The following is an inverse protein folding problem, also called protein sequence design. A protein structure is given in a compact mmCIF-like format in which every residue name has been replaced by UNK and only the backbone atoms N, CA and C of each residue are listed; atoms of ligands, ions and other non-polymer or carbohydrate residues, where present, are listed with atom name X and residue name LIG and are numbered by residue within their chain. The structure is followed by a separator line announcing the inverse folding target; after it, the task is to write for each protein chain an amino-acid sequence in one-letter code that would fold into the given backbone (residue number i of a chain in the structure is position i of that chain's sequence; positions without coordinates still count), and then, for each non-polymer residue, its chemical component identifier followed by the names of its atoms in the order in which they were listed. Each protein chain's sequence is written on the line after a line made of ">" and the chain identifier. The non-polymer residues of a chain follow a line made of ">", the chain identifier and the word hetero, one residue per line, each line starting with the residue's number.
data_IF_689700686194
#
_entry.id   IF_689700686194
#
_cell.length_a   1.000
_cell.length_b   1.000
_cell.length_c   1.000
_cell.angle_alpha   90.00
_cell.angle_beta   90.00
_cell.angle_gamma   90.00
#
_symmetry.space_group_name_H-M   'P 1'
#
loop_
_entity.id
_entity.type
_entity.pdbx_description
1 polymer ?
#
# COMPACT_ATOMS: atom_id res chain seq x y z
N UNK A 1 -6.98 -25.26 -6.80
CA UNK A 1 -6.21 -23.77 -8.44
C UNK A 1 -8.13 -23.34 -8.33
N UNK A 2 -8.92 -23.93 -9.14
CA UNK A 2 -10.25 -22.90 -9.74
C UNK A 2 -11.11 -22.87 -8.49
N UNK A 3 -11.10 -22.14 -7.10
CA UNK A 3 -11.97 -22.08 -6.39
C UNK A 3 -11.41 -21.10 -5.91
N UNK A 4 -10.08 -20.39 -6.14
CA UNK A 4 -9.63 -19.17 -6.17
C UNK A 4 -9.73 -17.87 -7.13
N UNK A 5 -10.25 -18.13 -8.22
CA UNK A 5 -10.32 -17.51 -9.19
C UNK A 5 -11.51 -16.79 -8.89
N UNK A 6 -12.32 -17.24 -8.58
CA UNK A 6 -13.95 -16.52 -8.14
C UNK A 6 -14.27 -15.65 -6.84
N UNK A 7 -12.58 -15.57 -5.97
CA UNK A 7 -12.48 -14.54 -4.99
C UNK A 7 -12.22 -13.27 -5.23
N UNK A 8 -13.31 -12.11 -4.78
CA UNK A 8 -13.22 -10.94 -5.16
C UNK A 8 -11.84 -10.41 -4.05
N UNK A 9 -11.08 -9.33 -5.14
CA UNK A 9 -9.95 -9.02 -4.77
C UNK A 9 -9.80 -7.98 -3.78
N UNK A 10 -9.45 -7.56 -3.00
CA UNK A 10 -8.84 -6.47 -2.36
C UNK A 10 -6.99 -6.19 -2.20
N UNK A 11 -6.76 -5.15 -2.40
CA UNK A 11 -5.46 -4.16 -1.90
C UNK A 11 -4.99 -4.24 -0.72
N UNK A 12 -4.35 -4.27 0.03
CA UNK A 12 -3.55 -3.79 1.42
C UNK A 12 -2.14 -3.52 1.14
N UNK A 13 -1.92 -2.18 1.59
CA UNK A 13 -0.87 -1.86 1.85
C UNK A 13 -0.06 -1.64 3.24
N UNK A 14 1.27 -2.26 3.27
CA UNK A 14 1.73 -2.10 4.60
C UNK A 14 3.06 -1.10 5.15
N UNK A 15 2.41 0.12 5.72
CA UNK A 15 3.08 0.76 6.02
C UNK A 15 3.41 1.59 7.41
N UNK A 16 4.28 2.03 7.99
CA UNK A 16 5.12 2.41 9.13
C UNK A 16 6.36 2.77 8.86
N UNK A 17 7.10 2.82 10.17
CA UNK A 17 8.63 3.21 9.87
C UNK A 17 9.37 2.61 9.66
N UNK A 18 10.70 3.29 9.85
CA UNK A 18 11.73 1.42 8.80
C UNK A 18 11.99 1.06 10.64
N UNK A 19 12.75 -0.28 10.26
CA UNK A 19 12.64 -1.56 11.03
C UNK A 19 10.92 -1.58 12.22
N UNK A 20 10.15 -1.23 12.01
CA UNK A 20 8.92 -1.34 12.14
C UNK A 20 8.53 -2.68 11.58
N UNK A 21 9.22 -4.04 11.17
CA UNK A 21 8.80 -4.91 10.67
C UNK A 21 8.06 -5.08 9.76
N UNK A 22 7.63 -4.57 8.72
CA UNK A 22 6.56 -4.73 7.89
C UNK A 22 7.23 -5.58 6.70
N UNK A 23 8.68 -5.99 5.94
CA UNK A 23 8.51 -6.49 5.50
C UNK A 23 9.03 -8.05 5.59
N UNK A 24 9.44 -8.28 6.76
CA UNK A 24 9.06 -9.59 7.93
C UNK A 24 8.07 -9.86 8.18
N UNK A 25 6.81 -9.07 8.44
CA UNK A 25 5.56 -9.64 8.75
C UNK A 25 4.85 -9.76 7.49
N UNK A 26 5.48 -9.29 6.36
CA UNK A 26 4.45 -9.63 5.04
C UNK A 26 4.56 -11.12 4.83
N UNK A 27 6.50 -11.17 4.51
CA UNK A 27 6.87 -12.54 4.39
C UNK A 27 6.33 -13.59 5.57
N UNK A 28 6.54 -13.40 6.32
CA UNK A 28 5.84 -14.41 7.37
C UNK A 28 4.33 -14.75 7.40
N UNK A 29 3.51 -13.38 7.05
CA UNK A 29 2.09 -13.98 7.00
C UNK A 29 2.03 -14.79 5.26
N UNK A 30 2.37 -14.22 4.37
CA UNK A 30 2.60 -15.38 3.21
C UNK A 30 3.41 -16.04 3.34
N UNK A 31 4.50 -16.67 4.10
CA UNK A 31 4.78 -18.45 3.88
C UNK A 31 3.66 -18.74 4.86
N UNK A 32 3.02 -18.51 6.19
CA UNK A 32 1.90 -19.34 6.60
C UNK A 32 0.53 -19.69 6.51
N UNK A 33 0.52 -18.89 5.41
CA UNK A 33 -0.24 -19.12 3.99
C UNK A 33 -0.17 -19.84 3.08
N UNK A 34 1.27 -19.95 3.19
CA UNK A 34 1.66 -21.58 2.08
C UNK A 34 2.07 -20.63 0.96
N UNK A 35 2.08 -19.76 0.98
CA UNK A 35 1.97 -18.90 -0.51
C UNK A 35 4.08 -18.57 -0.87
N UNK A 36 4.77 -19.34 0.57
CA UNK A 36 6.22 -19.26 0.24
C UNK A 36 6.57 -20.79 0.66
N UNK A 37 7.46 -21.38 -0.47
CA UNK A 37 7.97 -22.90 0.08
C UNK A 37 8.96 -22.80 0.81
N UNK A 38 9.16 -24.15 1.89
CA UNK A 38 9.75 -24.24 2.87
C UNK A 38 11.33 -23.83 2.39
N UNK A 39 11.25 -24.86 0.63
CA UNK A 39 12.97 -24.77 -0.07
C UNK A 39 13.43 -23.20 0.02
N UNK A 40 12.07 -22.72 -0.87
CA UNK A 40 12.83 -21.03 -1.06
C UNK A 40 12.52 -20.38 0.31
N UNK A 41 12.48 -20.24 1.62
CA UNK A 41 12.54 -20.05 3.03
C UNK A 41 14.28 -20.09 3.13
N UNK A 42 14.28 -21.09 3.29
CA UNK A 42 15.73 -22.41 3.47
C UNK A 42 16.76 -21.28 2.66
N UNK A 43 16.73 -20.81 1.54
CA UNK A 43 17.54 -20.60 0.95
C UNK A 43 17.76 -19.10 0.94
N UNK A 44 16.79 -18.31 1.33
CA UNK A 44 16.67 -16.70 1.75
C UNK A 44 17.28 -16.74 2.98
N UNK A 45 17.18 -17.74 4.10
CA UNK A 45 17.69 -18.28 5.48
C UNK A 45 19.17 -17.78 5.56
N UNK A 46 19.61 -18.96 4.25
CA UNK A 46 21.53 -18.89 4.42
C UNK A 46 21.39 -17.69 3.40
N UNK A 47 20.84 -16.72 2.74
CA UNK A 47 21.35 -15.77 2.35
C UNK A 47 21.27 -14.91 2.93
N UNK A 48 20.31 -14.18 4.09
CA UNK A 48 20.55 -13.80 4.98
C UNK A 48 21.81 -14.13 6.56
N UNK A 49 22.06 -15.04 6.64
CA UNK A 49 23.14 -15.21 7.20
C UNK A 49 24.38 -15.01 6.56
N UNK A 50 24.42 -15.55 5.67
CA UNK A 50 25.90 -14.97 4.59
C UNK A 50 26.02 -12.86 4.81
N UNK A 51 24.89 -12.60 4.74
CA UNK A 51 24.95 -11.47 5.35
C UNK A 51 24.80 -10.79 6.14
N UNK A 52 24.86 -11.67 7.42
CA UNK A 52 25.09 -11.63 8.89
C UNK A 52 23.28 -10.37 9.20
N UNK A 53 22.54 -11.24 8.74
CA UNK A 53 20.98 -10.45 8.66
C UNK A 53 19.76 -11.40 9.07
N UNK A 54 20.79 -12.74 9.84
CA UNK A 54 19.79 -13.63 9.99
C UNK A 54 18.26 -13.73 10.09
N UNK A 55 18.02 -12.48 11.17
CA UNK A 55 16.58 -11.89 11.19
C UNK A 55 15.68 -11.58 9.96
N UNK A 56 16.70 -11.32 8.66
CA UNK A 56 16.00 -10.67 7.63
C UNK A 56 15.39 -11.47 6.52
N UNK A 57 15.43 -12.97 7.27
CA UNK A 57 15.37 -14.32 6.35
C UNK A 57 13.52 -13.47 5.01
N UNK A 58 12.40 -13.50 6.08
CA UNK A 58 11.39 -13.14 5.84
C UNK A 58 11.38 -12.00 4.67
N UNK A 59 11.41 -10.83 5.28
CA UNK A 59 11.87 -9.93 4.64
C UNK A 59 12.40 -9.63 2.86
N UNK A 60 13.76 -10.68 3.29
CA UNK A 60 14.41 -10.86 1.37
C UNK A 60 13.17 -11.77 0.76
N UNK A 61 12.14 -11.86 0.79
CA UNK A 61 11.30 -12.47 0.37
C UNK A 61 10.42 -11.36 -0.24
N UNK A 62 10.47 -10.25 0.53
CA UNK A 62 9.61 -9.12 -0.17
C UNK A 62 10.40 -8.24 -0.70
N UNK A 63 11.93 -8.04 -0.36
CA UNK A 63 13.20 -7.72 -0.89
C UNK A 63 14.10 -8.14 -1.94
N UNK A 64 13.46 -7.68 -3.31
CA UNK A 64 13.77 -8.52 -4.64
C UNK A 64 15.06 -7.74 -4.93
N UNK A 65 15.32 -6.92 -4.73
CA UNK A 65 16.87 -5.73 -5.44
C UNK A 65 17.73 -5.97 -4.40
N UNK A 66 19.10 -6.38 -5.17
CA UNK A 66 20.13 -6.93 -3.92
C UNK A 66 20.52 -5.67 -2.72
N UNK A 67 20.43 -4.57 -3.94
CA UNK A 67 20.13 -3.36 -3.14
C UNK A 67 19.59 -2.88 -1.62
N UNK A 68 18.65 -3.54 -1.76
CA UNK A 68 17.46 -3.65 -0.39
C UNK A 68 17.96 -4.62 0.46
N UNK A 69 18.53 -5.42 -0.15
CA UNK A 69 19.09 -6.96 1.04
C UNK A 69 20.31 -6.38 1.37
N UNK A 70 21.16 -6.16 0.57
CA UNK A 70 22.15 -5.11 1.65
C UNK A 70 22.21 -4.26 2.07
N UNK A 71 21.06 -3.02 1.96
CA UNK A 71 21.20 -2.01 3.02
C UNK A 71 20.14 -2.41 4.24
N UNK A 72 19.43 -3.71 3.71
CA UNK A 72 18.46 -3.84 4.81
C UNK A 72 17.07 -2.81 4.95
N UNK A 73 16.52 -2.18 3.79
CA UNK A 73 15.63 -1.06 3.59
C UNK A 73 14.46 -1.03 2.19
N UNK A 74 13.28 -1.52 2.33
CA UNK A 74 12.88 -0.93 1.06
C UNK A 74 12.39 -0.38 0.28
N UNK A 75 13.29 -0.28 -0.91
CA UNK A 75 13.12 1.15 -1.91
C UNK A 75 11.92 1.21 -2.40
N UNK A 76 11.69 0.02 -2.98
CA UNK A 76 10.55 0.55 -4.20
C UNK A 76 9.66 -0.56 -3.47
N UNK A 77 8.13 -0.26 -3.99
CA UNK A 77 6.94 -0.96 -3.26
C UNK A 77 6.72 -2.51 -4.27
N UNK A 78 7.09 -3.68 -3.17
CA UNK A 78 6.41 -4.99 -3.89
C UNK A 78 5.50 -5.42 -3.40
N UNK A 79 4.57 -5.77 -4.40
CA UNK A 79 3.25 -6.54 -4.95
C UNK A 79 3.67 -8.22 -4.03
N UNK A 80 3.24 -9.11 -3.82
CA UNK A 80 2.87 -10.11 -3.63
C UNK A 80 1.29 -10.41 -3.76
N UNK A 81 0.80 -11.83 -4.12
CA UNK A 81 -0.64 -12.28 -3.96
C UNK A 81 -0.71 -13.18 -2.43
N UNK A 82 -1.51 -12.85 -2.16
CA UNK A 82 -2.13 -14.33 -0.92
C UNK A 82 -3.68 -14.39 -0.99
N UNK A 83 -4.37 -15.42 -0.42
CA UNK A 83 -5.87 -15.73 -0.87
C UNK A 83 -6.00 -16.11 1.26
N UNK A 84 -7.33 -15.52 1.56
CA UNK A 84 -8.02 -15.93 2.36
C UNK A 84 -8.94 -16.71 2.54
N UNK A 85 -9.82 -16.98 3.27
CA UNK A 85 -11.55 -17.93 2.57
C UNK A 85 -12.06 -17.39 1.65
N UNK A 86 -12.39 -15.97 2.19
CA UNK A 86 -13.23 -15.27 1.53
C UNK A 86 -12.56 -14.10 0.16
N UNK A 87 -11.45 -14.02 0.15
CA UNK A 87 -10.87 -13.04 -0.88
C UNK A 87 -9.84 -13.15 -1.40
N UNK A 88 -9.76 -13.05 -2.34
CA UNK A 88 -8.35 -12.66 -3.14
C UNK A 88 -7.22 -11.23 -2.64
N UNK A 89 -6.09 -11.38 -1.73
CA UNK A 89 -5.42 -10.19 -1.54
C UNK A 89 -4.33 -9.83 -2.86
N UNK A 90 -4.27 -8.42 -2.84
CA UNK A 90 -2.61 -7.99 -3.42
C UNK A 90 -2.35 -6.89 -2.06
N UNK A 91 -0.87 -7.73 -1.60
CA UNK A 91 -0.24 -7.29 -0.54
C UNK A 91 0.80 -6.17 -1.36
N UNK A 92 0.89 -4.88 -0.42
CA UNK A 92 1.71 -4.07 -1.08
C UNK A 92 2.65 -3.31 0.08
N UNK A 93 3.56 -3.85 0.04
CA UNK A 93 5.22 -3.43 0.95
C UNK A 93 5.17 -2.34 0.84
N UNK A 94 5.26 -1.55 1.18
CA UNK A 94 5.34 0.00 0.83
C UNK A 94 7.02 -0.03 1.67
N UNK A 95 7.68 0.79 1.53
CA UNK A 95 9.10 1.53 1.94
C UNK A 95 9.09 2.38 3.22
N UNK A 96 9.37 2.21 4.54
CA UNK A 96 9.78 2.99 5.43
C UNK A 96 9.82 4.30 5.66
N UNK A 97 11.11 3.83 4.58
CA UNK A 97 12.19 5.47 4.34
C UNK A 97 11.66 6.75 3.87
N UNK A 98 11.89 7.92 4.47
CA UNK A 98 11.50 9.34 3.91
C UNK A 98 11.98 9.38 2.68
N UNK A 99 13.01 8.86 2.42
CA UNK A 99 13.37 9.46 1.17
C UNK A 99 12.74 8.56 -0.41
N UNK A 100 12.02 7.54 0.19
CA UNK A 100 11.17 6.80 -0.55
C UNK A 100 9.73 7.28 -0.69
N UNK A 101 9.17 8.13 0.20
CA UNK A 101 7.71 9.17 0.26
C UNK A 101 6.93 8.52 -0.82
N UNK A 102 7.39 8.80 -2.04
CA UNK A 102 6.87 8.81 -3.40
C UNK A 102 6.53 7.53 -3.60
N UNK A 103 7.56 6.72 -3.37
CA UNK A 103 7.05 5.30 -3.65
C UNK A 103 5.89 4.67 -3.16
N UNK A 104 6.11 5.36 -1.30
CA UNK A 104 4.89 4.61 -0.58
C UNK A 104 3.57 5.33 -1.28
N UNK A 105 3.48 6.62 -1.36
CA UNK A 105 2.32 7.25 -1.86
C UNK A 105 1.50 6.69 -3.22
N UNK A 106 2.91 5.98 -4.08
CA UNK A 106 2.55 5.23 -4.90
C UNK A 106 2.04 3.95 -4.95
N UNK A 107 2.11 3.30 -3.88
CA UNK A 107 2.02 1.79 -3.34
C UNK A 107 0.32 1.90 -2.47
N UNK A 108 -0.21 3.41 -1.48
CA UNK A 108 -0.59 3.14 -0.91
C UNK A 108 -1.82 4.46 -1.58
N UNK A 109 -2.19 4.59 -2.61
CA UNK A 109 -2.30 5.05 -3.86
C UNK A 109 -3.91 3.81 -4.60
N UNK A 110 -3.28 2.71 -4.60
CA UNK A 110 -3.43 1.22 -4.79
C UNK A 110 -4.72 0.35 -4.07
N UNK A 111 -4.33 0.89 -2.61
CA UNK A 111 -5.20 0.13 -1.21
C UNK A 111 -6.50 0.13 -0.93
N UNK A 112 -6.82 -0.70 -0.64
CA UNK A 112 -8.33 -0.59 -0.27
C UNK A 112 -8.27 -0.44 1.53
N UNK A 113 -6.91 -1.38 1.88
CA UNK A 113 -6.78 -1.47 3.33
C UNK A 113 -5.59 -0.81 3.62
N UNK A 114 -5.16 -0.58 4.71
CA UNK A 114 -3.50 -0.37 5.53
C UNK A 114 -3.44 -0.99 6.50
N UNK A 115 -2.35 -1.92 6.75
CA UNK A 115 -1.75 -1.98 7.76
C UNK A 115 -0.82 -1.43 8.46
N UNK A 116 -1.11 -0.55 9.66
CA UNK A 116 0.02 0.45 9.79
C UNK A 116 0.89 -0.34 11.18
N UNK A 117 2.16 -0.26 11.13
CA UNK A 117 3.14 -0.90 11.52
C UNK A 117 4.03 -0.37 12.53
N UNK A 118 3.89 -0.46 14.03
CA UNK A 118 4.63 0.29 14.88
C UNK A 118 5.36 -0.88 15.68
N UNK A 119 6.57 -0.11 15.98
CA UNK A 119 7.43 -1.18 16.77
C UNK A 119 7.22 -1.08 18.31
N UNK A 120 6.77 -2.14 19.00
CA UNK A 120 7.07 -2.32 20.54
C UNK A 120 8.28 -2.09 21.03
N UNK A 121 10.07 -2.23 20.64
CA UNK A 121 10.60 -1.50 20.59
C UNK A 121 11.12 -0.14 21.43
N UNK A 122 12.29 -0.08 21.73
CA UNK A 122 12.79 1.68 21.47
C UNK A 122 12.68 2.50 20.61
N UNK A 123 12.12 2.34 19.71
CA UNK A 123 12.07 2.97 18.56
C UNK A 123 10.88 3.54 18.22
N UNK A 124 9.80 3.24 18.99
CA UNK A 124 8.65 3.37 19.04
C UNK A 124 8.47 4.95 19.40
N UNK A 125 8.87 6.05 20.09
CA UNK A 125 9.01 7.24 20.14
C UNK A 125 9.01 8.26 19.20
N UNK A 126 10.18 7.38 18.29
CA UNK A 126 10.78 8.13 16.96
C UNK A 126 10.15 8.02 16.04
N UNK A 127 9.10 6.58 16.35
CA UNK A 127 8.65 6.47 14.59
C UNK A 127 6.98 7.21 14.83
N UNK A 128 6.44 7.73 16.17
CA UNK A 128 5.33 8.60 16.39
C UNK A 128 5.81 9.91 16.53
N UNK A 129 6.93 10.16 16.35
CA UNK A 129 7.38 11.68 16.57
C UNK A 129 6.76 13.18 15.75
N UNK A 130 6.24 14.23 16.61
CA UNK A 130 6.08 15.49 16.19
C UNK A 130 6.77 15.84 14.87
N UNK A 131 8.03 16.14 15.42
CA UNK A 131 8.95 17.02 14.86
C UNK A 131 9.08 18.24 15.23
N UNK A 132 9.93 19.05 14.94
CA UNK A 132 9.66 20.46 15.28
C UNK A 132 11.04 21.04 13.67
N UNK A 133 10.37 21.22 12.51
CA UNK A 133 10.60 21.97 11.44
C UNK A 133 11.98 23.21 11.76
N UNK A 134 11.37 23.85 12.62
CA UNK A 134 11.89 24.91 13.30
C UNK A 134 13.32 24.48 14.43
N UNK A 135 13.25 23.72 14.79
CA UNK A 135 14.47 22.78 15.46
C UNK A 135 15.39 22.32 14.81
N UNK A 136 14.75 21.73 13.75
CA UNK A 136 15.60 20.42 12.43
C UNK A 136 14.91 19.22 12.66
N UNK A 137 14.10 18.82 14.07
CA UNK A 137 13.21 17.97 14.35
C UNK A 137 12.51 17.37 13.39
N UNK A 138 12.76 15.73 12.93
CA UNK A 138 12.32 15.25 12.09
C UNK A 138 10.94 14.56 12.19
N UNK A 139 10.33 14.42 12.03
CA UNK A 139 8.62 13.70 12.01
C UNK A 139 9.29 12.33 11.95
N UNK A 140 8.18 11.64 12.67
CA UNK A 140 7.95 9.97 12.76
C UNK A 140 7.62 9.60 11.26
N UNK A 141 7.56 8.68 10.84
CA UNK A 141 7.12 8.33 9.40
C UNK A 141 6.26 7.45 9.68
N UNK A 142 5.85 6.81 10.90
CA UNK A 142 4.31 6.01 11.19
C UNK A 142 3.36 6.94 10.93
N UNK A 143 3.84 8.65 12.00
CA UNK A 143 2.94 9.84 11.66
C UNK A 143 2.52 9.99 10.28
N UNK A 144 3.94 9.85 9.27
CA UNK A 144 3.88 10.87 7.99
C UNK A 144 2.59 10.05 7.27
N UNK A 145 3.29 8.67 7.14
CA UNK A 145 2.13 7.28 6.72
C UNK A 145 0.61 7.54 7.30
N UNK A 146 0.86 7.54 8.50
CA UNK A 146 -0.75 7.66 8.98
C UNK A 146 -1.62 8.65 8.11
N UNK A 147 -0.99 9.67 8.36
CA UNK A 147 -1.72 10.94 7.62
C UNK A 147 -2.21 11.15 5.94
N UNK A 148 -0.82 10.07 5.00
CA UNK A 148 -1.10 10.13 4.26
C UNK A 148 -1.72 9.20 3.65
N UNK A 149 -1.92 7.89 4.52
CA UNK A 149 -3.10 6.84 4.22
C UNK A 149 -4.74 7.68 4.31
N UNK A 150 -5.20 8.67 5.33
CA UNK A 150 -6.32 9.08 5.88
C UNK A 150 -6.84 9.80 4.39
N UNK A 151 -5.46 11.13 4.13
CA UNK A 151 -5.63 11.97 2.45
C UNK A 151 -6.15 11.01 1.47
N UNK A 152 -5.18 10.12 0.95
CA UNK A 152 -5.31 8.94 -0.29
C UNK A 152 -7.00 8.00 0.14
N UNK A 153 -7.83 8.48 1.33
CA UNK A 153 -8.90 7.84 1.46
C UNK A 153 -9.39 6.55 1.68
N UNK A 154 -7.80 5.87 2.25
CA UNK A 154 -8.17 4.66 2.60
C UNK A 154 -8.89 4.33 3.94
N UNK A 155 -9.68 3.79 3.86
CA UNK A 155 -11.40 3.87 4.77
C UNK A 155 -11.39 2.39 5.88
N UNK A 156 -10.07 1.40 5.56
CA UNK A 156 -9.98 0.42 6.42
C UNK A 156 -8.53 0.23 6.93
N UNK A 157 -8.48 0.57 8.11
CA UNK A 157 -6.90 0.31 8.76
C UNK A 157 -6.77 -0.77 10.21
N UNK A 158 -5.68 -1.42 10.34
CA UNK A 158 -5.38 -2.05 11.16
C UNK A 158 -4.02 -1.44 11.60
N UNK A 159 -4.05 -1.62 13.26
CA UNK A 159 -2.54 -1.11 14.07
C UNK A 159 -2.04 -2.48 14.13
N UNK A 160 -0.55 -2.53 13.61
CA UNK A 160 0.21 -3.68 14.35
C UNK A 160 1.09 -3.34 15.12
N UNK A 161 0.64 -3.87 16.62
CA UNK A 161 1.63 -3.33 17.76
C UNK A 161 2.99 -4.46 17.76
N UNK A 162 3.97 -4.04 16.42
CA UNK A 162 5.22 -5.66 16.44
C UNK A 162 6.35 -5.35 17.04
N UNK A 163 7.05 -6.61 17.13
CA UNK A 163 8.03 -7.20 18.04
C UNK A 163 7.41 -6.95 19.60
N UNK A 164 6.44 -7.83 20.15
CA UNK A 164 6.12 -7.89 20.95
C UNK A 164 7.35 -9.05 21.76
N UNK A 165 7.47 -9.48 20.90
CA UNK A 165 8.95 -10.55 21.40
C UNK A 165 10.08 -9.90 21.90
N UNK A 166 9.92 -8.81 21.30
CA UNK A 166 11.39 -7.70 22.13
C UNK A 166 11.37 -7.87 23.63
N UNK A 167 12.62 -7.76 24.44
CA UNK A 167 12.83 -7.73 25.40
C UNK A 167 11.95 -6.63 26.40
N UNK A 168 12.22 -5.07 25.05
CA UNK A 168 11.56 -3.86 25.69
C UNK A 168 9.98 -4.65 26.28
N UNK A 169 9.24 -4.67 25.48
CA UNK A 169 7.64 -5.57 25.27
C UNK A 169 7.54 -6.67 26.17
N UNK A 170 8.92 -7.75 26.13
CA UNK A 170 8.38 -9.13 26.43
C UNK A 170 7.00 -9.45 26.81
N UNK A 171 6.45 -9.56 25.90
CA UNK A 171 4.90 -9.55 25.35
C UNK A 171 3.93 -9.02 27.02
N UNK A 172 4.47 -8.10 27.76
CA UNK A 172 3.81 -7.66 28.35
C UNK A 172 2.08 -6.36 28.02
N UNK A 173 1.14 -6.88 28.48
CA UNK A 173 -0.02 -6.08 28.31
C UNK A 173 0.48 -4.27 28.53
N UNK A 174 0.87 -3.76 29.14
CA UNK A 174 1.34 -2.67 30.10
C UNK A 174 1.74 -2.10 28.92
N UNK A 175 2.56 -2.54 28.12
CA UNK A 175 3.58 -1.90 26.91
C UNK A 175 2.34 -1.92 25.94
N UNK A 176 1.52 -2.72 25.50
CA UNK A 176 0.71 -2.57 24.24
C UNK A 176 -0.11 -1.61 24.47
N UNK A 177 -0.52 -1.63 26.23
CA UNK A 177 -1.53 -0.56 26.06
C UNK A 177 -1.02 0.79 25.88
N UNK A 178 -0.21 1.26 26.18
CA UNK A 178 0.75 2.43 26.26
C UNK A 178 1.03 2.23 24.52
N UNK A 179 1.22 1.80 23.66
CA UNK A 179 0.90 2.21 22.80
C UNK A 179 -0.23 2.27 22.15
N UNK A 180 -0.78 1.22 22.21
CA UNK A 180 -2.28 1.20 21.48
C UNK A 180 -2.39 2.62 22.01
N UNK A 181 -2.63 3.27 22.22
CA UNK A 181 -3.71 4.49 23.57
C UNK A 181 -2.81 5.75 22.91
N UNK A 182 -1.02 5.55 22.56
CA UNK A 182 -1.16 6.98 21.98
C UNK A 182 -1.24 6.69 20.78
N UNK A 183 -1.07 5.54 19.86
CA UNK A 183 -1.80 5.78 18.49
C UNK A 183 -3.19 6.11 18.07
N UNK A 184 -3.53 5.92 19.12
CA UNK A 184 -5.30 5.88 19.08
C UNK A 184 -5.15 7.45 18.79
N UNK A 185 -4.41 7.97 19.83
CA UNK A 185 -4.46 10.06 20.05
C UNK A 185 -3.79 10.15 18.92
N UNK A 186 -2.86 9.59 18.62
CA UNK A 186 -1.25 10.03 17.14
C UNK A 186 -2.84 10.10 15.79
N UNK A 187 -3.77 9.40 15.70
CA UNK A 187 -4.41 9.05 14.66
C UNK A 187 -5.53 10.31 14.19
N UNK A 188 -5.94 10.30 15.69
CA UNK A 188 -6.80 11.72 15.76
C UNK A 188 -6.44 12.89 15.71
N UNK A 189 -5.14 13.29 15.96
CA UNK A 189 -4.38 14.32 15.90
C UNK A 189 -3.80 14.37 14.41
N UNK A 190 -3.83 13.42 13.67
CA UNK A 190 -3.20 13.51 11.99
C UNK A 190 -4.75 13.43 11.21
N UNK A 191 -5.87 13.50 11.84
CA UNK A 191 -7.17 14.17 11.20
C UNK A 191 -7.96 12.56 11.04
N UNK A 192 -7.93 11.59 11.65
CA UNK A 192 -9.03 10.40 11.77
C UNK A 192 -9.99 10.80 12.65
N UNK A 193 -11.29 10.43 12.46
CA UNK A 193 -12.38 10.41 13.29
C UNK A 193 -12.13 9.88 14.57
N UNK A 194 -12.49 10.59 15.70
CA UNK A 194 -12.73 9.77 17.05
C UNK A 194 -13.06 8.46 17.26
N UNK A 195 -14.19 8.05 17.02
CA UNK A 195 -15.10 7.53 16.73
C UNK A 195 -14.78 6.39 15.59
N UNK A 196 -14.34 6.53 14.80
CA UNK A 196 -13.64 5.74 13.75
C UNK A 196 -12.56 4.83 14.35
N UNK A 197 -11.88 5.66 14.89
CA UNK A 197 -10.10 5.01 15.32
C UNK A 197 -10.83 4.21 16.98
N UNK A 198 -11.44 4.50 17.76
CA UNK A 198 -12.05 3.78 18.87
C UNK A 198 -12.54 2.25 18.49
N UNK A 199 -13.53 2.25 17.28
CA UNK A 199 -14.41 1.74 17.15
C UNK A 199 -14.59 0.49 15.82
N UNK A 200 -13.94 1.08 15.05
CA UNK A 200 -13.51 0.88 13.11
C UNK A 200 -11.84 0.29 13.13
N UNK A 201 -11.26 0.67 14.18
CA UNK A 201 -10.17 0.44 14.03
C UNK A 201 -9.22 -0.47 14.52
N UNK A 202 -8.76 -1.81 14.82
CA UNK A 202 -8.23 -2.66 15.54
C UNK A 202 -6.64 -2.75 15.57
N UNK A 203 -6.47 -2.77 17.17
CA UNK A 203 -5.35 -2.39 17.59
C UNK A 203 -4.73 -3.93 17.86
N UNK A 204 -3.45 -4.76 17.49
CA UNK A 204 -3.22 -5.86 17.19
C UNK A 204 -1.87 -6.16 17.64
N UNK A 205 -2.04 -6.89 19.01
CA UNK A 205 -0.37 -6.98 19.20
C UNK A 205 0.23 -8.60 18.47
N UNK A 206 1.64 -8.23 18.11
CA UNK A 206 1.97 -8.79 17.23
C UNK A 206 3.06 -9.19 17.54
N UNK A 207 3.64 -10.29 16.47
CA UNK A 207 5.59 -10.47 16.69
C UNK A 207 5.69 -11.30 15.24
N UNK A 208 5.58 -10.04 14.60
CA UNK A 208 5.93 -10.93 12.96
C UNK A 208 7.25 -11.80 12.54
N UNK A 209 8.09 -12.06 13.47
CA UNK A 209 8.96 -12.69 13.56
C UNK A 209 8.51 -14.31 14.38
N UNK A 210 8.23 -14.17 15.42
CA UNK A 210 7.66 -15.10 15.82
C UNK A 210 6.63 -16.14 15.16
N UNK A 211 5.56 -14.66 14.60
CA UNK A 211 4.11 -15.69 14.39
C UNK A 211 2.55 -15.30 14.99
N UNK A 212 3.18 -14.60 15.99
CA UNK A 212 2.01 -14.25 17.16
C UNK A 212 1.05 -13.25 16.87
N UNK A 213 -0.20 -13.86 16.88
CA UNK A 213 -1.44 -13.07 16.41
C UNK A 213 -1.11 -12.76 14.88
N UNK A 214 -0.61 -13.57 14.08
CA UNK A 214 -0.70 -13.46 12.68
C UNK A 214 -1.99 -14.51 12.10
N UNK A 215 -2.00 -15.74 12.16
CA UNK A 215 -2.50 -16.57 11.91
C UNK A 215 -3.27 -16.65 13.10
N UNK A 216 -2.73 -17.58 13.91
CA UNK A 216 -3.00 -17.80 15.28
C UNK A 216 -2.47 -16.86 16.14
N UNK A 217 -3.90 -17.06 17.77
CA UNK A 217 -3.58 -16.61 18.79
C UNK A 217 -2.37 -16.92 19.40
N UNK A 218 -1.82 -16.02 19.66
CA UNK A 218 -0.84 -16.26 21.19
C UNK A 218 -1.17 -17.10 21.75
N UNK A 219 -0.06 -18.20 22.45
CA UNK A 219 0.02 -18.52 23.86
C UNK A 219 0.95 -17.75 24.75
N UNK A 220 1.82 -16.82 24.45
CA UNK A 220 2.40 -16.01 24.85
C UNK A 220 1.48 -14.59 25.31
N UNK A 221 0.67 -14.34 24.58
CA UNK A 221 0.00 -13.09 24.68
C UNK A 221 -1.56 -13.23 26.00
N UNK A 222 -1.48 -14.28 26.86
CA UNK A 222 -2.50 -14.85 27.26
C UNK A 222 -3.95 -13.62 28.16
N UNK A 223 -3.24 -12.43 28.25
CA UNK A 223 -4.11 -11.36 28.34
C UNK A 223 -4.82 -10.95 27.37
N UNK A 224 -4.51 -10.86 26.14
CA UNK A 224 -5.30 -10.69 24.81
C UNK A 224 -6.51 -11.03 24.65
N UNK A 225 -7.64 -10.56 24.76
CA UNK A 225 -9.26 -11.45 24.33
C UNK A 225 -10.05 -10.80 23.25
N UNK A 226 -8.69 -10.19 22.25
CA UNK A 226 -9.05 -10.13 20.74
C UNK A 226 -10.04 -8.70 20.56
N UNK A 227 -10.14 -8.02 19.62
CA UNK A 227 -11.04 -6.86 19.52
C UNK A 227 -12.38 -6.94 18.85
N UNK A 228 -13.21 -6.17 19.65
CA UNK A 228 -14.62 -6.16 18.45
C UNK A 228 -14.24 -4.91 17.80
N UNK A 229 -14.78 -5.16 16.71
CA UNK A 229 -14.75 -3.88 15.38
C UNK A 229 -16.23 -3.79 14.86
N UNK A 230 -16.89 -2.32 14.70
CA UNK A 230 -17.90 -1.98 14.12
C UNK A 230 -17.98 -2.02 12.54
N UNK A 231 -18.32 -2.89 11.85
CA UNK A 231 -18.45 -2.91 10.35
C UNK A 231 -19.68 -2.54 9.82
N UNK A 232 -20.29 -1.26 9.41
CA UNK A 232 -21.69 -1.04 9.34
C UNK A 232 -22.07 -1.26 10.53
N UNK A 233 -23.50 -2.13 10.72
CA UNK A 233 -24.45 -2.74 11.77
C UNK A 233 -23.87 -3.79 12.13
N UNK A 234 -22.88 -4.44 11.64
CA UNK A 234 -22.11 -5.93 12.46
C UNK A 234 -20.95 -5.05 13.70
N UNK A 235 -21.37 -6.21 14.69
CA UNK A 235 -19.65 -6.47 15.21
C UNK A 235 -19.34 -7.43 15.15
N UNK A 236 -17.94 -7.21 14.78
CA UNK A 236 -17.11 -8.66 14.63
C UNK A 236 -16.18 -8.89 15.44
N UNK A 237 -15.72 -9.64 16.47
CA UNK A 237 -14.72 -9.86 17.11
C UNK A 237 -13.71 -10.83 16.02
N UNK A 238 -12.19 -10.11 16.71
CA UNK A 238 -10.99 -10.59 15.79
C UNK A 238 -9.90 -10.40 16.85
N UNK A 239 -8.91 -11.68 16.25
CA UNK A 239 -8.37 -12.43 17.39
C UNK A 239 -6.71 -11.91 17.00
N UNK A 240 -6.59 -11.68 15.04
CA UNK A 240 -5.46 -12.27 14.67
C UNK A 240 -5.38 -11.38 14.03
N UNK A 241 -4.30 -11.36 13.08
CA UNK A 241 -4.69 -10.24 11.70
C UNK A 241 -5.42 -11.28 10.28
N UNK A 242 -5.13 -12.59 10.32
CA UNK A 242 -6.28 -12.79 9.72
C UNK A 242 -7.56 -12.96 9.85
N UNK A 243 -8.13 -13.06 10.85
CA UNK A 243 -9.24 -12.72 11.16
C UNK A 243 -9.34 -10.98 10.88
N UNK A 244 -8.94 -10.21 10.80
CA UNK A 244 -9.42 -9.02 10.30
C UNK A 244 -9.46 -8.78 9.11
N UNK A 245 -8.32 -9.57 7.95
CA UNK A 245 -8.28 -9.63 6.97
C UNK A 245 -9.63 -10.51 6.13
N UNK A 246 -9.99 -11.23 6.88
CA UNK A 246 -10.88 -12.47 6.38
C UNK A 246 -12.67 -11.88 6.37
N UNK A 247 -12.65 -11.67 8.14
CA UNK A 247 -13.73 -11.32 9.21
C UNK A 247 -14.30 -9.90 8.46
N UNK A 248 -13.44 -8.65 9.02
CA UNK A 248 -13.51 -7.16 9.17
C UNK A 248 -13.33 -6.72 7.73
N UNK A 249 -12.39 -7.03 7.24
CA UNK A 249 -12.57 -6.21 5.83
C UNK A 249 -13.44 -6.60 4.72
N UNK A 250 -13.80 -5.31 3.47
CA UNK A 250 -14.82 -5.55 2.69
C UNK A 250 -14.65 -4.84 1.39
N UNK A 251 -14.85 -5.27 0.85
CA UNK A 251 -14.56 -4.94 -0.87
C UNK A 251 -15.30 -2.88 -0.93
N UNK A 252 -14.78 -2.33 -1.29
CA UNK A 252 -15.54 -1.05 -1.71
C UNK A 252 -16.34 -1.11 -2.69
N UNK A 253 -17.60 -0.53 -2.13
CA UNK A 253 -18.23 -0.08 -3.55
C UNK A 253 -17.10 0.67 -4.74
N UNK A 254 -17.55 -0.12 -5.85
CA UNK A 254 -16.95 0.24 -7.23
C UNK A 254 -17.21 0.16 -8.42
N UNK A 255 -16.91 1.29 -9.14
CA UNK A 255 -18.04 1.75 -10.52
C UNK A 255 -17.61 0.82 -11.82
N UNK A 256 -18.20 0.04 -11.97
CA UNK A 256 -17.92 -0.96 -12.99
C UNK A 256 -18.27 -0.60 -14.04
N UNK A 257 -19.84 0.43 -13.84
CA UNK A 257 -20.75 0.81 -15.14
C UNK A 257 -19.89 1.95 -15.66
N UNK A 258 -18.95 2.56 -15.33
CA UNK A 258 -18.77 4.01 -14.83
C UNK A 258 -17.62 3.63 -16.30
N UNK A 259 -17.37 4.85 -17.03
CA UNK A 259 -15.91 5.03 -18.22
C UNK A 259 -14.68 3.84 -17.77
N UNK A 260 -13.98 3.36 -18.22
CA UNK A 260 -12.58 3.39 -18.10
C UNK A 260 -11.90 4.20 -17.45
N UNK A 261 -11.08 4.36 -16.32
CA UNK A 261 -10.40 5.06 -16.12
C UNK A 261 -9.11 3.96 -15.49
N UNK A 262 -7.93 4.19 -15.82
CA UNK A 262 -6.73 3.32 -15.34
C UNK A 262 -5.41 4.43 -15.14
N UNK A 263 -4.99 4.83 -14.50
CA UNK A 263 -3.67 5.51 -13.98
C UNK A 263 -2.45 4.76 -13.98
N UNK A 264 -1.65 5.22 -15.20
CA UNK A 264 -0.50 4.19 -15.13
C UNK A 264 0.89 4.11 -13.64
N UNK A 265 1.13 2.98 -13.40
CA UNK A 265 1.81 3.44 -11.76
C UNK A 265 3.30 2.72 -12.29
N UNK A 266 3.99 2.38 -13.44
CA UNK A 266 4.55 1.76 -13.95
C UNK A 266 5.10 1.35 -15.64
N UNK A 267 6.08 1.49 -16.22
CA UNK A 267 6.67 0.80 -17.69
C UNK A 267 7.17 0.17 -17.79
N UNK A 268 7.28 -1.56 -18.14
CA UNK A 268 8.47 -2.49 -17.95
C UNK A 268 8.15 -2.78 -19.44
N UNK A 269 9.83 -2.64 -19.88
CA UNK A 269 10.08 -3.88 -20.65
C UNK A 269 10.30 -4.83 -20.77
N UNK A 270 9.96 -6.17 -20.70
CA UNK A 270 9.67 -7.20 -20.58
C UNK A 270 10.32 -8.17 -21.74
N UNK A 271 11.46 -8.70 -21.98
CA UNK A 271 11.74 -9.41 -23.13
C UNK A 271 10.83 -10.80 -23.70
N UNK A 272 10.52 -10.92 -24.71
CA UNK A 272 9.71 -12.12 -25.22
C UNK A 272 8.34 -11.10 -25.07
N UNK A 273 8.28 -10.28 -24.50
CA UNK A 273 6.63 -9.80 -24.13
C UNK A 273 6.44 -8.33 -25.05
N UNK A 274 7.29 -7.40 -24.35
CA UNK A 274 7.48 -6.28 -25.30
C UNK A 274 7.24 -5.34 -24.22
N UNK A 275 6.41 -4.25 -24.20
CA UNK A 275 6.32 -2.82 -23.28
C UNK A 275 5.03 -3.67 -22.49
N UNK A 276 5.13 -3.17 -21.13
CA UNK A 276 3.91 -3.63 -20.35
C UNK A 276 3.59 -2.65 -19.05
N UNK A 277 2.71 -1.72 -19.17
CA UNK A 277 2.18 -1.11 -18.26
C UNK A 277 1.05 -1.60 -17.52
N UNK A 278 1.79 -0.98 -16.04
CA UNK A 278 1.49 -1.75 -14.91
C UNK A 278 0.26 -0.08 -14.26
N UNK A 279 -1.00 -0.79 -13.31
CA UNK A 279 -1.77 0.10 -12.91
C UNK A 279 -3.11 -0.62 -12.29
N UNK A 280 -3.66 0.43 -11.72
CA UNK A 280 -5.02 -0.36 -11.17
C UNK A 280 -5.97 0.61 -11.61
N UNK A 281 -6.93 -0.52 -12.02
CA UNK A 281 -8.16 -0.06 -13.05
C UNK A 281 -9.17 0.83 -11.32
N UNK A 282 -9.33 2.29 -11.89
CA UNK A 282 -10.03 3.12 -10.59
C UNK A 282 -11.34 2.84 -11.27
N UNK A 283 -12.08 2.95 -12.14
CA UNK A 283 -13.21 2.67 -12.66
C UNK A 283 -13.51 1.74 -14.02
N UNK A 284 -14.84 1.64 -14.65
CA UNK A 284 -14.64 0.87 -15.84
C UNK A 284 -14.12 -0.64 -15.57
N UNK A 285 -14.21 -1.02 -16.78
CA UNK A 285 -13.90 -2.67 -17.24
C UNK A 285 -13.18 -2.43 -18.07
N UNK A 286 -11.33 -3.27 -17.68
CA UNK A 286 -10.64 -3.41 -18.61
C UNK A 286 -10.87 -4.89 -19.85
N UNK A 287 -10.92 -4.61 -20.74
CA UNK A 287 -10.21 -5.72 -21.60
C UNK A 287 -9.44 -5.94 -22.83
N UNK A 288 -9.19 -6.97 -23.66
CA UNK A 288 -8.28 -7.10 -24.61
C UNK A 288 -9.21 -6.34 -25.97
N UNK A 289 -8.35 -6.54 -26.85
CA UNK A 289 -9.09 -5.72 -28.13
C UNK A 289 -9.16 -4.17 -28.02
N UNK A 290 -9.66 -3.89 -27.05
CA UNK A 290 -10.19 -2.46 -27.09
C UNK A 290 -9.04 -1.40 -27.40
N UNK A 291 -8.91 -0.17 -28.35
CA UNK A 291 -8.25 0.98 -28.77
C UNK A 291 -8.30 1.97 -27.33
N UNK A 292 -7.56 2.19 -26.63
CA UNK A 292 -6.98 3.28 -25.86
C UNK A 292 -5.88 4.45 -25.88
N UNK A 293 -6.39 5.48 -24.95
CA UNK A 293 -5.28 6.44 -25.40
C UNK A 293 -4.64 7.17 -23.68
N UNK A 294 -3.81 7.87 -23.93
CA UNK A 294 -2.77 8.28 -22.22
C UNK A 294 -3.10 9.66 -22.08
N UNK A 295 -3.60 10.27 -21.31
CA UNK A 295 -3.67 11.53 -21.02
C UNK A 295 -2.95 11.78 -19.86
N UNK A 296 -2.12 13.02 -19.65
CA UNK A 296 -2.56 13.90 -20.67
C UNK A 296 -1.25 13.83 -22.32
N UNK A 297 -0.46 12.53 -21.94
CA UNK A 297 1.02 12.47 -23.23
C UNK A 297 -0.13 12.26 -24.45
N UNK A 298 -1.31 11.93 -24.59
CA UNK A 298 -2.05 12.21 -25.80
C UNK A 298 -2.64 13.39 -26.03
N UNK A 299 -2.09 13.68 -27.77
CA UNK A 299 -3.09 14.84 -27.96
C UNK A 299 -3.30 14.61 -29.60
N UNK A 300 -4.06 15.73 -29.72
CA UNK A 300 -4.61 15.75 -31.63
C UNK A 300 -3.28 16.15 -32.56
N UNK A 301 -2.10 16.75 -32.04
CA UNK A 301 -1.15 16.85 -32.62
C UNK A 301 0.23 15.64 -32.59
N UNK A 302 0.09 14.86 -31.36
CA UNK A 302 1.22 13.63 -30.92
C UNK A 302 0.26 12.93 -30.26
N UNK A 303 -0.51 12.05 -31.11
CA UNK A 303 -1.04 10.78 -30.69
C UNK A 303 -0.30 10.22 -29.91
N UNK A 304 -0.37 9.51 -28.84
CA UNK A 304 -0.30 8.18 -28.13
C UNK A 304 -1.70 7.33 -27.60
N UNK A 305 -1.99 6.28 -28.46
CA UNK A 305 -2.67 5.48 -28.46
C UNK A 305 -2.32 3.66 -28.80
N UNK A 306 -2.84 2.81 -28.65
CA UNK A 306 -2.40 1.73 -28.38
C UNK A 306 -3.94 0.85 -28.64
N UNK A 307 -3.61 -0.38 -28.99
CA UNK A 307 -4.35 -1.68 -28.50
C UNK A 307 -4.25 -2.59 -27.39
N UNK A 308 -4.92 -2.89 -26.20
CA UNK A 308 -4.78 -3.77 -25.32
C UNK A 308 -5.12 -4.98 -25.81
N UNK A 309 -3.45 -5.57 -25.90
CA UNK A 309 -3.30 -7.15 -26.40
C UNK A 309 -3.68 -8.41 -24.70
N UNK A 310 -2.87 -8.28 -24.23
CA UNK A 310 -3.41 -8.82 -23.18
C UNK A 310 -3.45 -8.26 -21.63
N UNK A 311 -4.49 -8.80 -20.79
CA UNK A 311 -4.50 -8.06 -19.17
C UNK A 311 -3.69 -9.96 -18.55
N UNK A 312 -3.38 -9.13 -17.84
CA UNK A 312 -2.51 -9.84 -17.06
C UNK A 312 -2.42 -9.47 -15.33
N UNK A 313 -3.11 -10.38 -14.31
CA UNK A 313 -3.27 -10.10 -13.04
C UNK A 313 -2.19 -11.21 -12.04
N UNK A 314 -0.86 -10.87 -11.45
CA UNK A 314 0.24 -11.56 -10.68
C UNK A 314 0.39 -13.01 -11.76
N UNK A 315 0.91 -12.47 -13.25
CA UNK A 315 1.54 -13.39 -14.22
C UNK A 315 0.64 -14.43 -14.63
N UNK A 316 -0.93 -14.29 -14.53
CA UNK A 316 -1.94 -15.03 -15.37
C UNK A 316 -2.70 -14.04 -15.94
N UNK A 317 -2.55 -14.32 -16.93
CA UNK A 317 -3.82 -14.07 -17.98
C UNK A 317 -5.25 -13.96 -17.90
N UNK A 318 -5.59 -12.71 -17.91
CA UNK A 318 -7.53 -12.69 -17.35
C UNK A 318 -8.14 -12.36 -18.59
N UNK A 319 -9.76 -12.81 -18.91
CA UNK A 319 -9.86 -12.04 -20.06
C UNK A 319 -10.84 -10.54 -19.89
N UNK A 320 -10.40 -10.13 -18.39
CA UNK A 320 -10.82 -8.83 -18.24
C UNK A 320 -10.87 -8.49 -17.17
N UNK A 321 -10.42 -6.81 -16.64
CA UNK A 321 -10.02 -6.83 -15.04
C UNK A 321 -11.15 -5.75 -14.83
N UNK A 322 -11.75 -5.73 -13.36
CA UNK A 322 -12.61 -5.18 -12.66
C UNK A 322 -11.98 -3.64 -12.29
N UNK A 323 -12.64 -2.92 -11.88
CA UNK A 323 -12.42 -1.66 -10.52
C UNK A 323 -11.37 -2.09 -9.78
N UNK A 324 -10.66 -1.94 -9.46
CA UNK A 324 -9.60 -2.16 -8.08
C UNK A 324 -9.14 -3.21 -8.17
N UNK A 325 -8.81 -3.79 -9.57
CA UNK A 325 -7.82 -4.92 -9.92
C UNK A 325 -6.18 -4.60 -10.58
N UNK A 326 -5.17 -4.65 -9.79
CA UNK A 326 -3.77 -4.62 -10.22
C UNK A 326 -3.19 -5.54 -11.01
N UNK A 327 -3.38 -4.68 -12.37
CA UNK A 327 -2.68 -5.39 -13.87
C UNK A 327 -1.86 -4.82 -14.25
N UNK A 328 -1.00 -5.70 -15.12
CA UNK A 328 -0.21 -5.55 -16.34
C UNK A 328 -0.66 -5.55 -17.67
N UNK A 329 -0.69 -4.85 -18.46
CA UNK A 329 -1.16 -4.90 -19.75
C UNK A 329 -0.12 -4.87 -21.16
N UNK A 330 -0.12 -5.33 -21.50
CA UNK A 330 0.36 -5.62 -22.89
C UNK A 330 0.07 -4.71 -23.94
N UNK A 331 0.72 -3.45 -24.22
CA UNK A 331 -0.32 -2.81 -25.50
C UNK A 331 0.34 -2.98 -26.51
N UNK A 332 -0.11 -3.13 -27.75
CA UNK A 332 0.28 -2.98 -29.06
C UNK A 332 0.21 -1.73 -29.69
N UNK A 333 0.95 -1.21 -30.64
CA UNK A 333 0.68 -0.38 -31.79
C UNK A 333 1.44 1.04 -30.60
N UNK A 334 1.76 1.53 -29.65
CA UNK A 334 2.58 2.34 -28.96
C UNK A 334 3.82 3.07 -30.20
N UNK A 335 3.78 4.33 -30.38
CA UNK A 335 4.60 4.73 -31.18
C UNK A 335 5.65 5.34 -29.91
N UNK A 336 7.07 4.22 -30.34
CA UNK A 336 9.12 4.87 -29.36
C UNK A 336 8.68 5.88 -29.25
N UNK A 337 8.14 6.94 -29.77
CA UNK A 337 8.60 8.36 -30.34
C UNK A 337 7.84 9.07 -29.14
N UNK A 338 6.18 7.94 -28.89
CA UNK A 338 5.61 9.02 -27.70
C UNK A 338 4.83 8.14 -26.86
N UNK A 339 5.98 7.79 -26.42
CA UNK A 339 5.42 6.17 -25.37
C UNK A 339 4.78 7.27 -23.93
N UNK A 340 3.44 6.26 -23.69
CA UNK A 340 2.88 6.84 -22.30
C UNK A 340 3.81 7.07 -21.05
N UNK A 341 3.25 7.96 -19.97
CA UNK A 341 4.42 7.98 -19.14
C UNK A 341 3.47 7.69 -17.58
N UNK A 342 4.77 7.03 -16.30
CA UNK A 342 3.82 6.83 -15.14
C UNK A 342 2.91 8.48 -14.87
N UNK A 343 1.75 7.94 -14.34
CA UNK A 343 0.61 8.96 -13.85
C UNK A 343 0.02 8.99 -15.63
N UNK A 344 0.47 9.09 -16.24
CA UNK A 344 -1.01 9.63 -17.37
C UNK A 344 -1.88 8.50 -16.95
N UNK A 345 -2.89 8.65 -17.37
CA UNK A 345 -4.44 7.89 -17.19
C UNK A 345 -4.47 6.97 -18.49
N UNK A 346 -4.96 6.37 -18.65
CA UNK A 346 -5.44 5.30 -19.67
C UNK A 346 -6.99 5.38 -19.96
N UNK A 347 -7.65 5.85 -20.92
CA UNK A 347 -8.69 5.48 -21.33
C UNK A 347 -8.95 5.19 -22.48
N UNK A 348 -10.28 4.56 -23.04
CA UNK A 348 -10.96 4.11 -24.07
C UNK A 348 -10.92 5.48 -24.88
N UNK A 349 -9.94 4.88 -26.33
CA UNK A 349 -10.50 6.12 -27.32
C UNK A 349 -11.44 6.66 -28.00
N UNK A 350 -12.94 5.87 -28.04
CA UNK A 350 -14.43 6.02 -27.89
C UNK A 350 -14.29 6.97 -26.64
N UNK A 351 -14.03 7.10 -25.67
CA UNK A 351 -14.40 7.86 -24.64
C UNK A 351 -13.86 9.55 -24.81
N UNK A 352 -15.38 10.43 -24.42
CA UNK A 352 -14.69 11.60 -24.99
C UNK A 352 -15.15 12.50 -23.12
N UNK A 353 -14.97 11.56 -22.48
CA UNK A 353 -15.78 12.40 -20.90
C UNK A 353 -14.56 13.00 -20.09
N UNK A 354 -13.24 12.25 -20.48
CA UNK A 354 -12.15 13.06 -19.83
C UNK A 354 -11.74 13.87 -21.32
N UNK A 355 -11.02 14.86 -20.58
CA UNK A 355 -9.92 15.62 -21.88
C UNK A 355 -8.88 16.55 -20.41
N UNK A 356 -8.09 17.03 -21.62
CA UNK A 356 -7.01 17.41 -20.73
C UNK A 356 -7.31 18.63 -19.80
N UNK A 357 -6.96 18.36 -18.72
CA UNK A 357 -7.31 20.08 -17.91
C UNK A 357 -5.55 20.71 -17.46
N UNK A 358 -6.11 21.76 -17.93
CA UNK A 358 -5.16 22.80 -17.82
C UNK A 358 -5.05 23.93 -16.01
N UNK A 359 -6.13 24.41 -15.84
CA UNK A 359 -6.80 25.00 -14.44
C UNK A 359 -7.77 23.98 -13.87
N UNK A 360 -7.95 24.00 -12.78
CA UNK A 360 -8.43 23.42 -11.82
C UNK A 360 -8.78 24.46 -10.80
N UNK A 361 -9.33 24.19 -9.93
CA UNK A 361 -9.70 24.95 -8.54
C UNK A 361 -9.76 23.73 -7.25
N UNK A 362 -8.99 24.18 -6.27
CA UNK A 362 -8.78 23.08 -5.47
C UNK A 362 -8.74 23.31 -3.86
N UNK A 363 -9.80 22.56 -2.59
CA UNK A 363 -9.89 22.90 -1.37
C UNK A 363 -8.32 22.29 -1.16
N UNK A 364 -7.27 23.51 -0.18
CA UNK A 364 -6.26 22.85 -0.03
C UNK A 364 -6.43 22.79 1.74
N UNK A 365 -5.30 21.66 2.58
CA UNK A 365 -5.61 21.98 4.26
C UNK A 365 -3.89 21.79 4.16
N UNK A 366 -3.78 22.80 4.80
CA UNK A 366 -2.10 23.11 4.71
C UNK A 366 -2.24 22.27 6.74
N UNK A 367 -0.97 21.49 6.43
CA UNK A 367 -0.61 20.69 7.27
C UNK A 367 0.84 21.17 8.04
N UNK A 368 2.02 21.74 7.71
CA UNK A 368 2.67 22.39 8.20
C UNK A 368 3.63 22.52 7.15
N UNK A 369 4.26 23.99 7.13
CA UNK A 369 5.18 24.81 6.45
C UNK A 369 6.05 24.87 7.18
N UNK A 370 7.23 25.29 6.89
CA UNK A 370 8.98 25.70 7.59
C UNK A 370 8.37 27.46 7.70
N UNK A 371 8.15 28.13 6.75
CA UNK A 371 7.45 29.29 6.63
C UNK A 371 6.29 29.96 6.09
N UNK A 372 6.17 31.07 5.60
CA UNK A 372 5.12 31.80 5.45
C UNK A 372 4.59 31.52 3.73
N UNK A 373 3.30 31.02 3.16
CA UNK A 373 3.24 30.81 2.02
C UNK A 373 2.74 32.23 1.64
N UNK A 374 3.52 33.11 0.24
CA UNK A 374 3.38 33.98 -0.46
C UNK A 374 2.89 33.85 -1.94
N UNK A 375 2.69 34.89 -2.07
CA UNK A 375 2.48 34.89 -3.64
C UNK A 375 3.55 34.43 -4.58
N UNK A 376 3.16 33.31 -5.95
CA UNK A 376 4.18 32.96 -6.72
C UNK A 376 5.00 31.37 -5.64
N UNK A 377 4.60 31.41 -4.53
CA UNK A 377 5.06 30.09 -3.86
C UNK A 377 4.26 28.70 -4.85
N UNK A 378 5.44 28.16 -5.31
CA UNK A 378 5.18 26.94 -5.93
C UNK A 378 5.43 25.52 -5.36
N UNK A 379 4.70 24.74 -5.34
CA UNK A 379 4.63 23.08 -4.71
C UNK A 379 4.34 22.38 -5.85
N UNK A 380 4.56 20.94 -5.23
CA UNK A 380 4.60 19.59 -6.54
C UNK A 380 3.25 19.77 -5.65
N UNK A 381 2.19 19.16 -6.42
CA UNK A 381 1.04 18.33 -6.56
C UNK A 381 0.87 16.92 -6.73
N UNK A 382 0.38 16.03 -6.26
CA UNK A 382 0.77 14.62 -6.26
C UNK A 382 -1.35 14.48 -6.26
N UNK A 383 -1.74 13.86 -7.99
CA UNK A 383 -2.63 13.45 -8.59
C UNK A 383 -2.43 11.82 -8.28
N UNK A 384 -3.42 11.22 -7.86
CA UNK A 384 -3.23 9.47 -8.23
C UNK A 384 -1.57 9.04 -8.48
N UNK A 385 -1.27 8.47 -9.86
CA UNK A 385 0.55 8.10 -9.43
C UNK A 385 1.16 9.05 -10.14
N UNK A 386 0.25 10.56 -10.52
CA UNK A 386 1.50 11.39 -11.06
C UNK A 386 1.80 12.25 -9.70
N UNK A 387 2.84 13.28 -9.97
CA UNK A 387 3.49 14.50 -9.10
C UNK A 387 3.68 15.31 -9.72
N UNK A 388 2.42 16.57 -10.21
CA UNK A 388 2.87 17.76 -11.06
C UNK A 388 3.11 19.25 -10.12
N UNK A 389 4.10 19.97 -10.96
CA UNK A 389 3.74 21.18 -10.05
C UNK A 389 2.90 22.00 -9.88
N UNK A 390 2.73 22.57 -9.04
CA UNK A 390 1.38 23.61 -8.70
C UNK A 390 1.83 24.71 -8.00
N UNK A 391 1.73 25.64 -9.10
CA UNK A 391 1.47 27.60 -8.41
C UNK A 391 0.43 27.94 -8.00
N UNK A 392 0.66 28.45 -7.03
CA UNK A 392 0.18 29.32 -5.89
C UNK A 392 0.04 31.02 -6.59
N UNK A 393 -1.44 31.03 -7.39
CA UNK A 393 -1.95 32.20 -7.91
C UNK A 393 -2.64 32.64 -6.87
N UNK A 394 -2.99 34.01 -6.86
CA UNK A 394 -3.79 34.67 -5.41
C UNK A 394 -4.92 35.01 -5.73
#
# INVERSE_FOLDING_TARGET
>A
MAANSEKQHLSIVICGHVDSGKSTTTGRLIFELGGLPERELDKLKAEAERLGKGSFAFAFFMDRQKEERERGVTISCTTKEFFTEKWHYTIIDAPGHRDFIKNMITGASQADVALIMVPADGNFTTAIAKGNHKAGEIQGQTRQHSRLINLLGVKQICIGVNKMDCDTAGYKQTRYDEIGNEMKSMLVKVGWKKDFVEKNTPVMPISGWMGDNLLKKSENMTWWKGFDVEVGSEKIHVDTIYDVLDKMCRVPERPVSAPMRMPISGIYKIKGVGDVLAGRVEQGVVKPGEEVVFLPTHTVSNPCTGKVFTVEMHHSRVDFANPGDNVGLNIKGLDKNNMPRSGDVMVYKKDSTLGQTREFTAQIQILDIPNEIKVGYSQLASCAAAVLPAACQS
#
